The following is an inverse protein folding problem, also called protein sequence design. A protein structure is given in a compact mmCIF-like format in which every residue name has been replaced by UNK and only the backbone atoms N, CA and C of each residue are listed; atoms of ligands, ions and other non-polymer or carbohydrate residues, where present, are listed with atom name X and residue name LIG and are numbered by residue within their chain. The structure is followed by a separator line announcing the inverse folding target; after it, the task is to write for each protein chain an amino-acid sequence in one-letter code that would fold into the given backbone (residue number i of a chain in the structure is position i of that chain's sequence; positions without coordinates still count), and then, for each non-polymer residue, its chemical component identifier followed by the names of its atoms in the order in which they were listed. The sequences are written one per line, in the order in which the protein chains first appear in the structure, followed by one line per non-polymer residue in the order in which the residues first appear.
data_IF_905287652392
#
_entry.id   IF_905287652392
#
_cell.length_a   1.000
_cell.length_b   1.000
_cell.length_c   1.000
_cell.angle_alpha   90.00
_cell.angle_beta   90.00
_cell.angle_gamma   90.00
#
_symmetry.space_group_name_H-M   'P 1'
#
loop_
_entity.id
_entity.type
_entity.pdbx_description
1 polymer ?
#
# COMPACT_ATOMS: atom_id res chain seq x y z
N UNK A 1 -36.39 -39.70 -0.15
CA UNK A 1 -35.73 -37.53 -0.57
C UNK A 1 -34.50 -37.06 -0.86
N UNK A 2 -34.13 -36.40 -2.00
CA UNK A 2 -32.85 -36.46 -2.68
C UNK A 2 -32.46 -35.48 -1.48
N UNK A 3 -31.07 -35.62 -1.41
CA UNK A 3 -30.17 -34.55 -0.55
C UNK A 3 -30.37 -32.89 -0.36
N UNK A 4 -30.83 -32.78 -1.94
CA UNK A 4 -30.86 -31.38 -2.21
C UNK A 4 -32.27 -30.65 -1.44
N UNK A 5 -33.66 -31.43 -1.76
CA UNK A 5 -34.38 -31.53 -0.81
C UNK A 5 -34.84 -31.51 0.60
N UNK A 6 -33.74 -32.29 0.98
CA UNK A 6 -33.28 -31.95 2.30
C UNK A 6 -32.89 -31.03 2.80
N UNK A 7 -31.97 -30.40 2.17
CA UNK A 7 -31.17 -29.07 2.35
C UNK A 7 -32.35 -28.15 1.97
N UNK A 8 -32.94 -27.80 0.88
CA UNK A 8 -34.04 -26.64 1.04
C UNK A 8 -34.96 -26.87 2.09
N UNK A 9 -35.69 -27.76 1.96
CA UNK A 9 -36.83 -28.28 3.78
C UNK A 9 -36.19 -27.38 4.63
N UNK A 10 -34.78 -27.76 5.21
CA UNK A 10 -34.30 -27.43 6.45
C UNK A 10 -33.37 -25.77 5.96
N UNK A 11 -33.53 -24.86 5.23
CA UNK A 11 -33.32 -24.18 5.05
C UNK A 11 -34.65 -22.89 5.21
N UNK A 12 -35.62 -23.46 4.36
CA UNK A 12 -37.12 -22.83 4.54
C UNK A 12 -37.65 -22.95 6.08
N UNK A 13 -36.99 -24.16 7.10
CA UNK A 13 -37.15 -23.83 8.14
C UNK A 13 -37.09 -23.29 9.45
N UNK A 14 -36.18 -21.99 8.76
CA UNK A 14 -35.28 -20.81 9.06
C UNK A 14 -36.14 -19.94 8.53
N UNK A 15 -36.89 -19.60 7.51
CA UNK A 15 -37.81 -18.58 7.18
C UNK A 15 -38.37 -17.55 8.42
N UNK A 16 -38.13 -16.05 8.27
CA UNK A 16 -39.63 -15.91 9.08
C UNK A 16 -40.15 -14.80 8.73
N UNK A 17 -40.31 -14.62 6.92
CA UNK A 17 -40.99 -14.35 6.18
C UNK A 17 -41.94 -14.60 5.48
N UNK A 18 -42.50 -14.48 4.96
CA UNK A 18 -43.55 -15.93 3.59
C UNK A 18 -42.73 -15.26 2.40
N UNK A 19 -42.21 -14.29 2.36
CA UNK A 19 -41.72 -13.56 0.74
C UNK A 19 -40.06 -13.81 0.70
N UNK A 20 -39.60 -14.61 2.00
CA UNK A 20 -37.98 -15.26 2.03
C UNK A 20 -38.07 -16.24 1.12
N UNK A 21 -36.32 -15.82 -0.11
CA UNK A 21 -36.38 -17.05 -1.07
C UNK A 21 -35.40 -17.29 -0.91
N UNK A 22 -34.91 -18.87 -1.41
CA UNK A 22 -34.02 -18.86 -1.81
C UNK A 22 -32.91 -19.54 -2.94
N UNK A 23 -32.02 -19.00 -3.07
CA UNK A 23 -31.30 -18.95 -4.38
C UNK A 23 -30.82 -20.57 -4.44
N UNK A 24 -30.63 -21.27 -5.05
CA UNK A 24 -30.18 -22.05 -5.83
C UNK A 24 -29.09 -22.51 -7.08
N UNK A 25 -28.27 -22.35 -6.70
CA UNK A 25 -26.71 -22.53 -7.58
C UNK A 25 -25.53 -23.69 -8.21
N UNK A 26 -25.64 -23.56 -9.28
CA UNK A 26 -24.52 -25.15 -9.56
C UNK A 26 -23.09 -24.63 -8.62
N UNK A 27 -22.54 -25.69 -7.59
CA UNK A 27 -21.45 -25.52 -6.86
C UNK A 27 -20.14 -25.18 -7.71
N UNK A 28 -19.55 -24.29 -7.82
CA UNK A 28 -17.94 -24.27 -8.38
C UNK A 28 -17.06 -24.77 -7.54
N UNK A 29 -16.94 -26.00 -7.79
CA UNK A 29 -15.16 -26.82 -7.12
C UNK A 29 -13.85 -26.01 -7.81
N UNK A 30 -13.39 -25.70 -6.41
CA UNK A 30 -12.18 -25.86 -6.66
C UNK A 30 -11.81 -24.97 -7.76
N UNK A 31 -12.25 -23.49 -7.69
CA UNK A 31 -11.81 -22.03 -7.90
C UNK A 31 -10.23 -22.20 -8.08
N UNK A 32 -9.85 -21.10 -9.31
CA UNK A 32 -8.55 -20.31 -9.23
C UNK A 32 -8.27 -19.92 -8.29
N UNK A 33 -9.47 -18.92 -8.47
CA UNK A 33 -9.42 -17.13 -7.43
C UNK A 33 -10.48 -17.67 -6.81
N UNK A 34 -10.51 -17.17 -5.01
CA UNK A 34 -11.99 -16.99 -4.42
C UNK A 34 -11.71 -15.22 -3.94
N UNK A 35 -12.52 -14.11 -4.07
CA UNK A 35 -12.70 -13.59 -3.28
C UNK A 35 -13.73 -12.93 -3.22
N UNK A 36 -13.43 -11.16 -2.56
CA UNK A 36 -14.95 -10.25 -2.59
C UNK A 36 -13.89 -9.34 -3.31
N UNK A 37 -14.88 -8.01 -4.04
CA UNK A 37 -14.48 -7.00 -4.48
C UNK A 37 -15.83 -5.97 -3.77
N UNK A 38 -14.68 -5.23 -3.29
CA UNK A 38 -15.36 -3.60 -2.85
C UNK A 38 -15.32 -2.80 -3.82
N UNK A 39 -16.72 -2.57 -4.88
CA UNK A 39 -16.86 -0.90 -5.86
C UNK A 39 -16.61 0.28 -5.33
N UNK A 40 -15.96 0.54 -3.88
CA UNK A 40 -15.36 1.81 -3.49
C UNK A 40 -14.67 1.18 -1.93
N UNK A 41 -13.79 1.90 -1.99
CA UNK A 41 -12.75 1.93 -0.44
C UNK A 41 -13.79 2.10 0.40
N UNK A 42 -13.73 0.82 1.44
CA UNK A 42 -14.92 0.37 2.50
C UNK A 42 -13.95 1.57 3.73
N UNK A 43 -13.16 2.68 3.90
CA UNK A 43 -12.74 3.32 4.63
C UNK A 43 -13.22 4.68 4.61
N UNK A 44 -12.66 5.07 3.05
CA UNK A 44 -12.81 6.26 2.67
C UNK A 44 -13.88 6.70 1.62
N UNK A 45 -14.82 5.80 1.16
CA UNK A 45 -15.73 5.76 0.20
C UNK A 45 -15.19 6.49 -1.33
N UNK A 46 -13.38 6.39 -1.35
CA UNK A 46 -13.02 6.68 -2.80
C UNK A 46 -13.07 5.87 -3.85
N UNK A 47 -12.74 5.95 -4.98
CA UNK A 47 -13.18 5.85 -5.86
C UNK A 47 -12.27 4.62 -6.48
N UNK A 48 -11.86 3.51 -5.70
CA UNK A 48 -11.57 2.03 -6.11
C UNK A 48 -12.22 1.09 -5.88
N UNK A 49 -11.33 0.14 -7.03
CA UNK A 49 -11.71 -1.48 -6.53
C UNK A 49 -10.79 -2.02 -5.55
N UNK A 50 -11.30 -2.44 -4.26
CA UNK A 50 -10.76 -3.30 -3.56
C UNK A 50 -10.92 -4.97 -3.60
N UNK A 51 -10.11 -5.16 -4.05
CA UNK A 51 -10.07 -6.90 -4.43
C UNK A 51 -9.34 -7.84 -3.41
N UNK A 52 -10.38 -8.33 -2.62
CA UNK A 52 -9.69 -9.17 -1.39
C UNK A 52 -9.42 -10.59 -2.13
N UNK A 53 -8.64 -11.15 -2.24
CA UNK A 53 -8.95 -12.52 -3.04
C UNK A 53 -7.56 -13.78 -2.93
N UNK A 54 -7.59 -14.82 -2.66
CA UNK A 54 -6.75 -16.32 -2.37
C UNK A 54 -6.68 -17.12 -3.66
N UNK A 55 -5.69 -17.41 -3.82
CA UNK A 55 -5.17 -18.09 -4.83
C UNK A 55 -4.95 -19.57 -4.55
N UNK A 56 -4.89 -20.19 -3.04
CA UNK A 56 -4.86 -21.72 -2.03
C UNK A 56 -5.78 -22.52 -2.99
N UNK A 57 -6.71 -21.91 -4.02
CA UNK A 57 -7.96 -22.93 -4.27
C UNK A 57 -8.95 -23.06 -2.91
N UNK A 58 -8.75 -22.64 -1.97
CA UNK A 58 -9.95 -22.81 -0.51
C UNK A 58 -11.07 -21.60 -0.88
N UNK A 59 -12.32 -21.86 -0.82
CA UNK A 59 -13.09 -20.95 -0.44
C UNK A 59 -13.63 -20.68 0.21
N UNK A 60 -13.38 -21.07 1.54
CA UNK A 60 -13.71 -21.00 2.65
C UNK A 60 -13.14 -19.83 3.76
N UNK A 61 -11.82 -19.73 2.88
CA UNK A 61 -10.97 -18.86 3.97
C UNK A 61 -10.89 -17.22 3.88
N UNK A 62 -11.77 -16.26 2.81
CA UNK A 62 -11.69 -15.50 2.63
C UNK A 62 -12.89 -14.53 3.16
N UNK A 63 -14.06 -15.61 3.32
CA UNK A 63 -15.37 -14.78 3.93
C UNK A 63 -15.30 -15.30 5.29
N UNK A 64 -14.46 -15.99 6.18
CA UNK A 64 -14.14 -16.80 7.41
C UNK A 64 -13.97 -15.66 8.07
N UNK A 65 -13.43 -14.44 8.28
CA UNK A 65 -12.78 -13.24 8.95
C UNK A 65 -11.45 -13.99 9.30
N UNK A 66 -10.92 -15.15 9.69
CA UNK A 66 -9.68 -15.62 9.83
C UNK A 66 -8.29 -14.77 9.28
N UNK A 67 -7.26 -14.81 9.80
CA UNK A 67 -6.01 -14.00 9.35
C UNK A 67 -5.59 -15.46 8.28
N UNK A 68 -5.45 -15.38 7.36
CA UNK A 68 -4.50 -15.84 6.29
C UNK A 68 -3.75 -15.30 5.71
N UNK A 69 -2.40 -16.06 6.00
CA UNK A 69 -1.34 -15.11 5.22
C UNK A 69 -0.95 -15.73 3.58
N UNK A 70 -2.06 -16.50 2.88
CA UNK A 70 -2.60 -16.55 1.49
C UNK A 70 -3.59 -15.34 0.83
N UNK A 71 -4.33 -14.54 1.67
CA UNK A 71 -4.75 -13.38 1.35
C UNK A 71 -3.91 -12.03 0.63
N UNK A 72 -4.50 -12.20 -0.58
CA UNK A 72 -4.18 -10.74 -1.07
C UNK A 72 -4.86 -9.56 -1.55
N UNK A 73 -4.35 -8.45 -1.48
CA UNK A 73 -5.26 -6.97 -1.59
C UNK A 73 -4.66 -6.87 -3.14
N UNK A 74 -5.74 -6.47 -3.85
CA UNK A 74 -5.38 -5.63 -4.67
C UNK A 74 -6.18 -4.06 -5.19
N UNK A 75 -5.40 -3.12 -4.92
CA UNK A 75 -6.69 -1.62 -5.36
C UNK A 75 -6.34 -1.22 -6.47
N UNK A 76 -7.54 -0.74 -7.16
CA UNK A 76 -7.28 -0.31 -8.82
C UNK A 76 -8.36 1.17 -8.53
N UNK A 77 -7.56 2.21 -9.17
CA UNK A 77 -8.67 3.01 -9.27
C UNK A 77 -8.99 3.55 -10.42
N UNK A 78 -10.43 3.63 -10.37
CA UNK A 78 -11.75 3.26 -10.92
C UNK A 78 -11.40 4.58 -12.57
N UNK A 79 -10.57 5.44 -12.33
CA UNK A 79 -10.16 5.90 -13.53
C UNK A 79 -8.72 5.58 -14.16
N UNK A 80 -7.92 4.37 -13.77
CA UNK A 80 -7.14 3.65 -14.44
C UNK A 80 -7.64 3.23 -15.99
N UNK A 81 -6.50 3.42 -16.70
CA UNK A 81 -6.67 2.62 -17.83
C UNK A 81 -5.87 1.43 -17.96
N UNK A 82 -5.29 1.08 -16.60
CA UNK A 82 -4.42 0.00 -16.73
C UNK A 82 -4.71 -1.31 -15.11
N UNK A 83 -5.56 -1.97 -15.71
CA UNK A 83 -6.60 -2.75 -15.17
C UNK A 83 -5.26 -4.74 -15.08
N UNK A 84 -5.11 -5.06 -14.40
CA UNK A 84 -3.91 -6.51 -14.21
C UNK A 84 -5.20 -7.11 -15.25
N UNK A 85 -4.58 -8.06 -16.53
CA UNK A 85 -5.00 -8.44 -17.24
C UNK A 85 -6.18 -9.70 -16.26
N UNK A 86 -5.85 -10.58 -15.52
CA UNK A 86 -6.70 -11.92 -14.59
C UNK A 86 -7.54 -11.28 -14.04
N UNK A 87 -7.76 -9.26 -14.01
CA UNK A 87 -9.34 -8.91 -13.14
C UNK A 87 -10.05 -8.35 -14.08
N UNK A 88 -9.64 -7.99 -15.28
CA UNK A 88 -10.00 -7.31 -16.33
C UNK A 88 -11.65 -7.38 -16.37
N UNK A 89 -11.79 -8.80 -16.44
CA UNK A 89 -12.98 -9.01 -16.57
C UNK A 89 -14.03 -9.24 -15.80
N UNK A 90 -13.58 -9.71 -14.28
CA UNK A 90 -14.67 -9.11 -12.97
C UNK A 90 -14.75 -7.85 -13.03
N UNK A 91 -13.66 -6.58 -13.21
CA UNK A 91 -14.14 -5.15 -13.57
C UNK A 91 -14.68 -4.58 -14.23
N UNK A 92 -14.89 -5.23 -15.42
CA UNK A 92 -16.28 -5.25 -16.47
C UNK A 92 -17.67 -5.55 -15.74
N UNK A 93 -17.34 -6.83 -15.30
CA UNK A 93 -18.68 -7.24 -14.22
C UNK A 93 -19.50 -6.54 -13.57
N UNK A 94 -18.17 -5.60 -12.35
CA UNK A 94 -18.90 -4.88 -11.62
C UNK A 94 -19.37 -3.83 -12.49
N UNK A 95 -18.80 -2.62 -13.19
CA UNK A 95 -19.34 -1.88 -13.75
C UNK A 95 -21.12 -2.47 -14.27
N UNK A 96 -21.23 -3.32 -15.06
CA UNK A 96 -22.31 -3.66 -15.27
C UNK A 96 -23.28 -3.61 -14.27
N UNK A 97 -22.73 -4.59 -12.73
CA UNK A 97 -23.73 -4.52 -11.44
C UNK A 97 -24.03 -3.33 -10.88
N UNK A 98 -22.94 -1.83 -10.95
CA UNK A 98 -22.62 -0.97 -10.51
C UNK A 98 -24.00 -0.45 -11.30
N UNK A 99 -24.23 -0.38 -12.70
CA UNK A 99 -25.35 -0.31 -13.69
C UNK A 99 -26.82 -0.34 -13.57
N UNK A 100 -26.96 -1.95 -13.55
CA UNK A 100 -27.77 -2.65 -12.76
C UNK A 100 -28.62 -2.83 -11.82
N UNK A 101 -27.63 -2.00 -10.65
CA UNK A 101 -28.28 -1.79 -9.44
C UNK A 101 -28.23 -0.34 -9.23
N UNK A 102 -28.19 0.61 -9.94
CA UNK A 102 -28.04 1.90 -10.33
C UNK A 102 -27.21 2.54 -8.73
N UNK A 103 -26.04 1.96 -8.27
CA UNK A 103 -25.53 2.13 -7.22
C UNK A 103 -24.09 1.32 -7.31
N UNK A 104 -22.95 2.43 -7.14
CA UNK A 104 -21.34 2.33 -7.33
C UNK A 104 -20.86 1.57 -6.38
N UNK A 105 -21.79 1.31 -5.05
CA UNK A 105 -21.05 0.79 -3.90
C UNK A 105 -21.39 -0.52 -3.48
N UNK A 106 -20.83 -1.00 -4.05
CA UNK A 106 -21.26 -2.74 -3.63
C UNK A 106 -20.25 -3.56 -3.16
N UNK A 107 -20.85 -4.78 -2.71
CA UNK A 107 -19.99 -6.17 -2.29
C UNK A 107 -20.32 -7.08 -2.71
N UNK A 108 -19.29 -7.53 -3.46
CA UNK A 108 -19.27 -8.55 -4.61
C UNK A 108 -18.70 -9.74 -4.07
N UNK A 109 -19.61 -11.24 -3.60
CA UNK A 109 -18.32 -12.63 -3.82
C UNK A 109 -18.10 -12.95 -5.47
N UNK A 110 -17.03 -13.63 -5.54
CA UNK A 110 -16.60 -13.87 -6.86
C UNK A 110 -15.92 -15.08 -6.64
N UNK A 111 -15.42 -15.87 -7.52
CA UNK A 111 -14.62 -16.68 -7.73
C UNK A 111 -14.39 -16.79 -9.77
N UNK A 112 -13.20 -16.70 -9.97
CA UNK A 112 -12.58 -16.86 -11.24
C UNK A 112 -11.98 -18.69 -11.25
N UNK A 113 -12.92 -19.12 -12.42
CA UNK A 113 -12.29 -20.30 -12.99
C UNK A 113 -12.24 -20.73 -14.56
N UNK A 114 -10.97 -21.21 -14.71
CA UNK A 114 -10.88 -21.49 -15.96
C UNK A 114 -10.91 -20.28 -17.00
N UNK A 115 -10.80 -19.05 -16.32
CA UNK A 115 -11.12 -17.44 -16.85
C UNK A 115 -12.11 -17.10 -17.20
N UNK A 116 -13.65 -17.98 -16.63
CA UNK A 116 -14.46 -17.55 -16.22
C UNK A 116 -14.81 -16.68 -14.67
N UNK A 117 -15.65 -15.70 -14.93
CA UNK A 117 -15.88 -15.22 -13.52
C UNK A 117 -17.24 -15.81 -13.21
N UNK A 118 -17.46 -16.21 -11.92
CA UNK A 118 -18.73 -16.10 -11.44
C UNK A 118 -19.41 -15.49 -10.35
N UNK A 119 -20.56 -15.01 -10.21
CA UNK A 119 -20.49 -13.79 -8.98
C UNK A 119 -21.49 -15.04 -8.10
N UNK A 120 -21.36 -14.96 -6.66
CA UNK A 120 -22.73 -15.77 -5.62
C UNK A 120 -23.08 -14.55 -5.17
N UNK A 121 -22.12 -13.61 -4.63
CA UNK A 121 -23.67 -12.62 -4.18
C UNK A 121 -22.97 -11.13 -4.45
N UNK A 122 -24.31 -10.02 -4.79
CA UNK A 122 -23.78 -8.89 -4.79
C UNK A 122 -24.72 -7.77 -3.53
N UNK A 123 -24.63 -7.24 -3.22
CA UNK A 123 -25.26 -6.54 -2.20
C UNK A 123 -24.68 -5.12 -1.96
N UNK A 124 -25.71 -4.12 -1.92
CA UNK A 124 -25.22 -2.64 -1.35
C UNK A 124 -23.91 -2.63 -0.38
N UNK A 125 -22.98 -2.01 -0.14
CA UNK A 125 -21.55 -1.92 0.69
C UNK A 125 -22.05 -0.88 1.73
N UNK A 126 -22.54 -0.73 3.01
CA UNK A 126 -23.17 -0.30 3.67
C UNK A 126 -21.86 0.90 4.54
N UNK A 127 -22.43 1.95 4.92
CA UNK A 127 -21.28 3.24 5.82
C UNK A 127 -21.74 4.22 4.70
N UNK A 128 -20.26 5.11 5.08
CA UNK A 128 -20.19 6.49 5.03
C UNK A 128 -20.70 6.86 2.79
N UNK A 129 -21.47 7.87 2.56
CA UNK A 129 -21.98 7.93 1.42
C UNK A 129 -21.39 9.19 0.86
N UNK A 130 -20.13 9.61 1.58
CA UNK A 130 -19.58 11.16 0.85
C UNK A 130 -19.18 10.62 -1.22
N UNK A 131 -19.75 12.47 -1.55
CA UNK A 131 -19.98 12.44 -2.85
C UNK A 131 -18.89 12.40 -3.30
N UNK A 132 -18.04 11.38 -3.66
CA UNK A 132 -16.21 11.53 -4.47
C UNK A 132 -16.75 12.21 -6.07
N UNK A 133 -15.14 13.16 -6.24
CA UNK A 133 -15.38 13.26 -7.74
C UNK A 133 -14.00 12.41 -8.45
N UNK A 134 -14.13 11.77 -8.99
CA UNK A 134 -13.28 11.06 -10.00
C UNK A 134 -12.25 11.64 -10.40
N UNK A 135 -13.24 13.29 -11.33
CA UNK A 135 -11.87 13.57 -12.14
C UNK A 135 -10.75 14.61 -11.20
N UNK A 136 -11.17 15.39 -10.20
CA UNK A 136 -10.42 15.81 -8.94
C UNK A 136 -9.83 14.75 -8.61
N UNK A 137 -9.63 13.95 -8.11
CA UNK A 137 -8.76 12.67 -7.50
C UNK A 137 -7.74 12.30 -8.28
N UNK A 138 -8.05 12.11 -10.00
CA UNK A 138 -7.39 11.58 -10.76
C UNK A 138 -5.97 13.01 -11.06
N UNK A 139 -6.66 14.05 -11.30
CA UNK A 139 -5.66 15.38 -11.02
C UNK A 139 -4.64 15.50 -9.76
N UNK A 140 -5.28 15.25 -8.64
CA UNK A 140 -4.11 14.83 -7.08
C UNK A 140 -3.35 13.74 -7.83
N UNK A 141 -3.70 12.59 -8.19
CA UNK A 141 -2.78 11.08 -8.53
C UNK A 141 -1.82 11.69 -9.37
N UNK A 142 -1.99 11.92 -10.63
CA UNK A 142 -1.52 12.76 -11.59
C UNK A 142 -0.05 13.92 -10.90
N UNK A 143 -0.38 14.68 -10.23
CA UNK A 143 0.43 15.38 -9.89
C UNK A 143 1.03 14.91 -8.76
N UNK A 144 0.81 13.96 -8.00
CA UNK A 144 1.81 13.50 -6.88
C UNK A 144 2.57 12.56 -7.47
N UNK A 145 2.66 12.23 -8.93
CA UNK A 145 3.27 11.26 -9.58
C UNK A 145 4.26 12.06 -9.86
N UNK A 146 4.51 13.18 -10.37
CA UNK A 146 4.97 14.14 -11.34
C UNK A 146 6.12 14.45 -10.19
N UNK A 147 5.42 14.89 -8.93
CA UNK A 147 6.11 15.77 -7.59
C UNK A 147 7.06 14.14 -7.16
N UNK A 148 6.55 13.37 -7.29
CA UNK A 148 7.55 12.03 -6.64
C UNK A 148 8.83 11.73 -7.96
N UNK A 149 8.40 11.68 -9.27
CA UNK A 149 9.44 11.48 -10.57
C UNK A 149 9.90 12.86 -10.05
N UNK A 150 10.04 14.08 -9.98
CA UNK A 150 10.69 15.04 -9.81
C UNK A 150 11.46 14.79 -8.61
N UNK A 151 11.54 14.45 -7.15
CA UNK A 151 11.89 13.68 -6.20
C UNK A 151 13.01 12.97 -6.24
N UNK A 152 12.66 12.09 -6.84
CA UNK A 152 13.47 10.53 -7.64
C UNK A 152 14.57 11.26 -8.20
N UNK A 153 14.63 12.45 -8.93
CA UNK A 153 15.63 12.50 -9.87
C UNK A 153 17.32 12.87 -8.72
N UNK A 154 18.90 12.42 -9.90
CA UNK A 154 19.79 12.32 -8.94
C UNK A 154 19.68 13.75 -8.17
N UNK A 155 19.99 14.01 -7.13
CA UNK A 155 20.46 15.45 -6.67
C UNK A 155 22.08 15.20 -6.70
N UNK A 156 22.50 16.78 -6.56
CA UNK A 156 23.77 17.11 -6.67
C UNK A 156 24.74 17.09 -5.37
N UNK A 157 25.24 16.71 -4.38
CA UNK A 157 25.87 16.56 -3.30
C UNK A 157 25.47 15.12 -2.77
N UNK A 158 24.18 14.55 -2.89
CA UNK A 158 23.54 13.21 -2.53
C UNK A 158 24.06 11.69 -3.04
N UNK A 159 23.92 10.53 -2.53
CA UNK A 159 24.76 9.77 -2.85
C UNK A 159 23.37 9.37 -3.15
N UNK A 160 23.08 8.20 -4.20
CA UNK A 160 22.14 7.18 -4.27
C UNK A 160 21.40 7.79 -5.97
N UNK A 161 20.93 7.03 -6.45
CA UNK A 161 20.45 6.56 -7.79
C UNK A 161 18.75 7.03 -7.81
N UNK A 162 18.09 6.45 -6.51
CA UNK A 162 17.16 6.79 -7.19
C UNK A 162 16.30 7.27 -5.10
N UNK A 163 15.13 7.22 -4.57
CA UNK A 163 14.57 7.24 -3.41
C UNK A 163 13.19 6.37 -3.08
N UNK A 164 13.13 6.21 -2.14
CA UNK A 164 11.90 5.62 -1.69
C UNK A 164 10.91 6.14 -0.77
N UNK A 165 10.35 6.55 -0.09
CA UNK A 165 9.16 7.43 0.81
C UNK A 165 8.31 6.41 1.41
N UNK A 166 8.66 6.77 2.90
CA UNK A 166 8.11 6.22 3.88
C UNK A 166 7.99 7.21 4.94
N UNK A 167 6.37 6.41 5.64
CA UNK A 167 5.95 7.73 7.14
C UNK A 167 6.37 7.19 8.28
N UNK A 168 7.03 5.63 8.40
CA UNK A 168 7.18 5.21 9.65
C UNK A 168 9.18 5.39 9.56
N UNK A 169 9.78 5.85 8.99
CA UNK A 169 11.01 6.07 8.66
C UNK A 169 11.97 7.07 10.06
N UNK A 170 13.44 6.66 9.91
CA UNK A 170 13.56 8.08 10.89
C UNK A 170 12.62 9.55 11.03
N UNK A 171 12.48 10.26 12.61
CA UNK A 171 11.88 11.24 12.49
C UNK A 171 10.25 10.94 11.89
N UNK A 172 10.09 9.95 12.02
CA UNK A 172 8.59 9.30 12.16
C UNK A 172 7.41 9.90 11.83
N UNK A 173 7.11 10.81 10.81
CA UNK A 173 5.61 11.93 11.15
C UNK A 173 4.44 11.12 11.54
N UNK A 174 4.36 9.72 10.89
CA UNK A 174 3.07 9.12 11.26
C UNK A 174 2.76 9.04 12.59
N UNK A 175 3.88 8.37 13.74
CA UNK A 175 3.59 8.93 15.82
C UNK A 175 3.60 10.26 15.75
N UNK A 176 4.56 10.79 15.53
CA UNK A 176 4.82 12.22 16.11
C UNK A 176 3.29 13.33 15.55
N UNK A 177 2.89 13.22 14.54
CA UNK A 177 2.12 14.22 13.88
C UNK A 177 0.73 13.32 13.41
N UNK A 178 0.68 12.23 13.12
CA UNK A 178 -0.37 11.34 12.67
C UNK A 178 -0.32 11.15 11.02
N UNK A 179 -0.57 10.49 10.54
CA UNK A 179 -0.79 9.58 9.41
C UNK A 179 -1.76 10.90 7.87
N UNK A 180 -2.68 11.64 8.55
CA UNK A 180 -3.12 12.75 8.01
C UNK A 180 -3.21 14.34 9.15
N UNK A 181 -2.15 14.87 9.58
CA UNK A 181 -2.14 15.88 10.13
C UNK A 181 -2.95 17.04 9.80
N UNK A 182 -3.09 18.04 10.49
CA UNK A 182 -4.07 19.33 10.48
C UNK A 182 -2.14 20.11 9.63
N UNK A 183 -2.60 21.32 8.69
CA UNK A 183 -1.45 21.76 7.89
C UNK A 183 -0.94 22.74 9.29
N UNK A 184 -1.69 22.76 10.30
CA UNK A 184 -0.33 23.60 11.18
C UNK A 184 0.23 22.62 11.67
N UNK A 185 0.17 21.36 11.95
CA UNK A 185 1.33 20.44 13.03
C UNK A 185 1.80 19.85 11.78
N UNK A 186 1.85 19.67 10.33
CA UNK A 186 2.69 20.09 9.18
C UNK A 186 3.63 20.66 9.08
N UNK A 187 3.11 22.20 9.44
CA UNK A 187 4.40 23.43 9.18
C UNK A 187 4.84 23.47 10.53
N UNK A 188 4.46 23.33 11.73
CA UNK A 188 5.62 23.10 12.84
C UNK A 188 6.50 22.08 12.56
N UNK A 189 6.01 20.89 12.67
CA UNK A 189 6.74 19.89 12.96
C UNK A 189 7.97 19.98 11.47
N UNK A 190 7.32 20.78 9.89
CA UNK A 190 8.46 21.15 9.10
C UNK A 190 9.62 22.20 10.12
N UNK A 191 9.03 23.39 10.19
CA UNK A 191 9.97 24.24 10.73
C UNK A 191 10.75 23.76 11.92
N UNK A 192 10.31 22.80 13.00
CA UNK A 192 10.98 23.10 14.14
C UNK A 192 12.13 21.49 14.43
N UNK A 193 12.11 20.25 13.45
CA UNK A 193 12.48 19.71 12.72
C UNK A 193 12.97 19.19 11.12
N UNK A 194 12.41 18.72 10.67
CA UNK A 194 12.59 18.45 9.35
C UNK A 194 13.24 19.24 8.10
N UNK A 195 13.10 20.58 8.83
CA UNK A 195 13.51 21.36 7.45
C UNK A 195 15.00 21.67 7.48
N UNK A 196 15.82 21.69 8.89
CA UNK A 196 17.09 21.78 9.23
C UNK A 196 17.69 21.52 10.43
N UNK A 197 16.42 21.42 11.28
CA UNK A 197 17.47 21.09 13.12
C UNK A 197 17.71 19.53 12.85
N UNK A 198 16.95 18.70 11.90
CA UNK A 198 17.54 17.42 12.46
C UNK A 198 18.87 17.01 11.78
N UNK A 199 18.90 17.98 10.57
CA UNK A 199 20.53 17.44 9.74
C UNK A 199 21.54 18.25 10.45
N UNK A 200 21.34 19.15 10.98
CA UNK A 200 22.46 20.24 11.84
C UNK A 200 22.70 19.29 13.18
N UNK A 201 21.65 18.47 13.68
CA UNK A 201 22.28 17.65 15.07
C UNK A 201 22.80 16.67 14.61
N UNK A 202 22.81 16.37 13.48
CA UNK A 202 23.13 15.43 13.36
C UNK A 202 25.01 15.40 12.65
N UNK A 203 24.91 16.54 11.70
CA UNK A 203 26.29 17.44 11.42
C UNK A 203 27.48 17.69 12.80
N UNK A 204 26.69 17.73 13.76
CA UNK A 204 27.29 18.01 14.77
C UNK A 204 28.09 16.49 15.69
N UNK A 205 27.99 15.55 14.89
CA UNK A 205 28.36 13.97 15.20
C UNK A 205 29.39 14.05 14.34
N UNK A 206 29.47 14.87 13.25
CA UNK A 206 30.75 14.57 12.28
C UNK A 206 29.83 13.74 11.12
N UNK A 207 28.42 13.69 10.56
CA UNK A 207 27.78 13.07 9.51
C UNK A 207 28.04 13.90 8.68
N UNK A 208 27.15 13.95 7.32
CA UNK A 208 27.58 14.23 6.51
C UNK A 208 26.41 15.46 5.71
N UNK A 209 26.90 16.65 6.10
CA UNK A 209 25.92 17.67 5.41
C UNK A 209 24.78 17.52 4.31
N UNK A 210 23.47 17.19 4.74
CA UNK A 210 22.46 17.06 3.53
C UNK A 210 21.83 18.57 3.14
N UNK A 211 22.07 19.41 3.77
CA UNK A 211 21.42 20.74 3.57
C UNK A 211 21.34 21.13 1.84
N UNK A 212 21.00 22.16 1.21
CA UNK A 212 19.52 22.47 1.78
C UNK A 212 18.32 21.53 1.43
N UNK A 213 18.71 20.09 1.37
CA UNK A 213 17.70 19.27 1.03
C UNK A 213 16.35 18.92 2.52
N UNK A 214 15.56 18.86 2.80
CA UNK A 214 14.28 18.87 3.26
C UNK A 214 14.44 17.37 3.43
N UNK A 215 14.23 16.56 4.66
CA UNK A 215 13.68 15.36 5.37
C UNK A 215 12.68 14.93 4.77
N UNK A 216 11.61 15.69 5.47
CA UNK A 216 10.11 15.46 5.03
C UNK A 216 9.43 15.95 3.80
N UNK A 217 8.57 15.49 3.52
CA UNK A 217 7.80 15.68 1.63
C UNK A 217 6.84 15.21 2.24
N UNK A 218 5.82 16.38 2.06
CA UNK A 218 4.26 16.15 1.97
C UNK A 218 3.28 15.86 0.52
N UNK A 219 2.82 14.67 0.62
CA UNK A 219 2.28 13.83 -0.15
C UNK A 219 0.83 13.98 -0.09
N UNK A 220 0.16 15.36 -0.23
CA UNK A 220 -1.28 15.43 -0.60
C UNK A 220 -1.76 16.04 0.94
N UNK A 221 -1.06 16.32 1.57
CA UNK A 221 -1.59 16.31 2.86
C UNK A 221 -1.11 14.81 4.00
N UNK A 222 -0.52 14.12 3.30
CA UNK A 222 0.50 12.96 4.10
C UNK A 222 1.92 13.41 4.30
N UNK A 223 2.33 13.00 4.97
CA UNK A 223 3.77 13.32 5.14
C UNK A 223 4.68 11.97 5.01
N UNK A 224 5.61 12.41 4.65
CA UNK A 224 6.98 10.94 4.14
C UNK A 224 8.17 11.96 4.10
N UNK A 225 9.05 10.89 4.69
CA UNK A 225 10.30 11.18 4.28
C UNK A 225 11.07 10.63 3.10
N UNK A 226 11.91 11.51 2.89
CA UNK A 226 12.88 11.00 1.80
C UNK A 226 13.95 10.13 2.50
N UNK A 227 13.93 8.83 2.09
CA UNK A 227 15.06 7.68 2.96
C UNK A 227 15.98 7.90 1.46
N UNK A 228 16.26 8.87 0.79
CA UNK A 228 17.61 9.17 0.47
C UNK A 228 18.43 10.25 0.87
N UNK A 229 17.35 11.45 1.57
CA UNK A 229 17.97 12.03 2.22
C UNK A 229 18.12 11.71 3.51
N UNK A 230 17.55 11.06 4.21
CA UNK A 230 17.63 10.48 5.38
C UNK A 230 19.04 9.23 5.57
N UNK A 231 19.19 8.63 5.10
CA UNK A 231 19.88 7.88 5.08
C UNK A 231 21.70 8.40 4.22
N UNK A 232 21.49 9.28 3.67
CA UNK A 232 22.87 10.45 3.65
C UNK A 232 22.97 11.57 4.39
N UNK A 233 22.56 11.44 5.33
CA UNK A 233 22.84 12.09 6.74
C UNK A 233 23.20 11.25 7.77
N UNK A 234 23.31 10.17 7.60
CA UNK A 234 24.22 9.12 8.53
C UNK A 234 25.10 8.51 7.61
N UNK A 235 25.64 9.26 6.65
CA UNK A 235 27.15 8.98 6.01
C UNK A 235 28.17 9.88 6.82
N UNK A 236 29.48 9.38 6.90
CA UNK A 236 30.67 9.79 7.80
C UNK A 236 30.46 11.17 6.66
N UNK A 237 31.22 12.32 7.17
CA UNK A 237 31.74 13.23 6.27
C UNK A 237 32.80 13.13 5.32
N UNK A 238 33.97 12.22 6.03
CA UNK A 238 35.16 11.97 5.13
C UNK A 238 34.97 10.80 4.26
N UNK A 239 33.57 9.89 4.41
CA UNK A 239 32.93 8.79 3.60
C UNK A 239 33.56 9.09 2.05
N UNK A 240 34.13 8.57 1.46
CA UNK A 240 34.56 8.41 -0.28
C UNK A 240 33.06 8.39 -1.07
N UNK A 241 32.80 9.22 -2.03
CA UNK A 241 31.83 9.37 -3.04
C UNK A 241 31.44 7.69 -3.32
N UNK A 242 32.14 6.89 -3.80
CA UNK A 242 32.02 5.82 -4.41
C UNK A 242 31.27 4.89 -3.63
N UNK A 243 32.18 4.67 -1.88
CA UNK A 243 31.07 3.85 -1.26
C UNK A 243 30.14 4.58 -0.78
N UNK A 244 29.75 5.66 -0.35
CA UNK A 244 28.69 6.58 -0.18
C UNK A 244 27.50 6.22 -1.06
N UNK A 245 27.43 6.17 -2.07
CA UNK A 245 26.64 5.51 -3.59
C UNK A 245 26.53 4.69 -3.23
N UNK A 246 26.59 2.99 -3.06
CA UNK A 246 27.32 2.07 -2.92
C UNK A 246 26.41 1.41 -1.80
N UNK A 247 26.45 2.36 -0.63
CA UNK A 247 25.80 1.85 0.62
C UNK A 247 24.26 2.54 0.46
N UNK A 248 23.89 3.92 0.02
CA UNK A 248 22.76 3.76 -0.16
C UNK A 248 22.28 3.42 -0.92
N UNK A 249 22.66 3.47 -1.94
CA UNK A 249 21.63 2.29 -3.59
C UNK A 249 21.81 0.99 -2.57
N UNK A 250 22.49 0.16 -2.52
CA UNK A 250 21.91 -0.94 -1.45
C UNK A 250 20.99 -0.76 -0.10
N UNK A 251 21.18 0.00 0.31
CA UNK A 251 19.79 0.17 1.01
C UNK A 251 18.70 0.13 0.72
N UNK A 252 18.35 1.60 -0.41
CA UNK A 252 17.42 1.47 -1.31
C UNK A 252 16.71 0.44 -1.98
N UNK A 253 17.83 -0.46 -2.49
CA UNK A 253 17.46 -1.53 -3.38
C UNK A 253 16.84 -3.09 -2.03
N UNK A 254 17.69 -2.62 -1.17
CA UNK A 254 16.56 -3.52 0.05
C UNK A 254 15.14 -3.01 0.65
N UNK A 255 15.03 -2.08 0.52
CA UNK A 255 13.81 -1.43 1.20
C UNK A 255 12.69 -1.58 -0.53
N UNK A 256 13.30 -1.54 -1.24
CA UNK A 256 12.24 -1.89 -2.60
C UNK A 256 12.30 -3.41 -2.51
N UNK A 257 12.93 -4.50 -1.74
CA UNK A 257 12.50 -6.00 -1.95
C UNK A 257 11.82 -6.06 -0.74
N UNK A 258 12.05 -5.55 0.40
CA UNK A 258 11.21 -5.41 1.58
C UNK A 258 11.55 -4.60 2.57
N UNK A 259 9.97 -3.75 1.86
CA UNK A 259 9.59 -2.56 2.83
C UNK A 259 9.27 -2.12 4.16
N UNK A 260 8.78 -3.51 4.91
CA UNK A 260 8.99 -3.92 5.99
C UNK A 260 9.92 -3.33 6.59
N UNK A 261 11.25 -3.43 6.35
CA UNK A 261 12.75 -2.75 6.93
C UNK A 261 12.38 -1.07 7.11
N UNK A 262 11.46 -0.32 6.77
CA UNK A 262 11.65 0.97 6.71
C UNK A 262 11.90 1.99 7.63
N UNK A 263 11.59 1.01 8.70
CA UNK A 263 11.45 1.51 10.67
C UNK A 263 12.71 1.15 10.60
N UNK A 264 14.00 0.57 10.68
CA UNK A 264 15.57 0.20 10.72
C UNK A 264 16.13 0.30 9.78
N UNK A 265 15.79 0.86 8.02
CA UNK A 265 16.52 1.05 7.12
C UNK A 265 18.31 1.69 7.47
N UNK A 266 18.32 2.73 8.30
CA UNK A 266 19.27 3.17 8.88
C UNK A 266 20.70 2.35 9.42
N UNK A 267 20.05 1.17 9.78
CA UNK A 267 21.03 0.35 10.31
C UNK A 267 21.79 -0.50 9.44
N UNK A 268 21.34 -0.56 8.23
CA UNK A 268 21.80 -1.10 6.69
C UNK A 268 23.23 -0.22 6.47
N UNK A 269 23.47 1.40 6.57
CA UNK A 269 24.32 2.08 7.42
C UNK A 269 25.17 2.34 8.31
N UNK A 270 24.56 2.74 9.44
CA UNK A 270 24.83 2.80 10.53
C UNK A 270 25.43 1.10 11.06
N UNK A 271 27.20 0.95 11.18
CA UNK A 271 27.37 -0.44 12.00
C UNK A 271 27.48 -0.01 13.49
N UNK A 272 27.03 -0.48 14.65
CA UNK A 272 27.67 -0.31 15.90
C UNK A 272 28.83 -1.47 16.08
N UNK A 273 30.16 -1.49 16.17
CA UNK A 273 30.68 -2.45 16.65
C UNK A 273 31.81 -1.96 17.90
N UNK A 274 31.55 -2.47 18.61
CA UNK A 274 31.90 -2.25 20.07
C UNK A 274 33.24 -2.82 19.79
N UNK A 275 33.95 -3.36 19.30
CA UNK A 275 35.39 -4.06 18.98
C UNK A 275 35.83 -3.75 17.91
N UNK A 276 35.36 -2.28 17.34
CA UNK A 276 36.07 -2.28 16.09
C UNK A 276 36.20 -2.67 14.85
N UNK A 277 35.54 -3.76 15.41
CA UNK A 277 35.53 -4.77 13.56
C UNK A 277 34.42 -4.55 13.02
N UNK A 278 34.42 -4.52 11.22
CA UNK A 278 33.25 -4.38 10.56
C UNK A 278 32.73 -5.67 10.22
N UNK A 279 31.39 -5.99 9.95
CA UNK A 279 31.06 -7.12 9.82
C UNK A 279 31.24 -7.29 8.14
N UNK A 280 32.41 -7.83 7.72
CA UNK A 280 32.75 -8.49 5.97
C UNK A 280 31.96 -9.05 5.62
N UNK A 281 30.59 -9.63 5.89
CA UNK A 281 29.63 -10.10 5.62
C UNK A 281 28.57 -9.44 5.08
N UNK A 282 27.98 -8.27 6.03
CA UNK A 282 27.10 -7.37 6.20
C UNK A 282 27.47 -6.13 4.61
N UNK A 283 29.04 -5.88 4.58
CA UNK A 283 29.50 -4.87 3.65
C UNK A 283 30.30 -5.49 2.35
N UNK A 284 29.88 -7.14 2.12
CA UNK A 284 30.35 -7.73 0.90
C UNK A 284 30.54 -7.03 -0.71
N UNK A 285 29.11 -6.18 -0.45
CA UNK A 285 28.62 -5.63 -1.88
C UNK A 285 29.54 -4.65 -1.97
N UNK A 286 30.68 -3.86 -1.00
CA UNK A 286 31.57 -2.50 -1.35
C UNK A 286 32.49 -3.13 -2.02
N UNK A 287 33.24 -4.41 -2.18
CA UNK A 287 34.03 -5.35 -2.76
C UNK A 287 34.38 -4.96 -4.21
N UNK A 288 32.73 -5.31 -4.80
CA UNK A 288 32.02 -5.25 -6.09
C UNK A 288 32.55 -3.82 -6.87
#
# INVERSE_FOLDING_TARGET
MNILEKSISKVIKKFRNKDDQILVQSFVGKPDIFGVVFTKDINTNSDYYQIEYDISKRSDLVTSGKKNPSLKTLIIFKGSKKIPVLFKKLINICKVLENLFNNNRLDIEFCIKKNKVFIFQCRPLLGITKKSDIEKHEKILVNLKKKFEKINLKIHNISGKSTVISNMADWNPAEMIGCKPGKLSISLYSELITNSIWSLQRLNYGYKDVMPNRLMIDMAGAPYIDLRIDLNSFLPVKLNKQISNKLVNNAIETLKKSPALHDKIEFEIIDTCYNFSLDKKKFKFLKK
#
